data_IF_809421426872
#
_entry.id   IF_809421426872
#
_cell.length_a   1.000
_cell.length_b   1.000
_cell.length_c   1.000
_cell.angle_alpha   90.00
_cell.angle_beta   90.00
_cell.angle_gamma   90.00
#
_symmetry.space_group_name_H-M   'P 1'
#
loop_
_entity.id
_entity.type
_entity.pdbx_description
1 polymer ?
#
# COMPACT_ATOMS: atom_id res chain seq x y z
N UNK A 1 21.56 15.11 13.42
CA UNK A 1 21.95 13.87 13.60
C UNK A 1 20.43 13.02 13.56
N UNK A 2 19.61 12.19 12.58
CA UNK A 2 18.56 11.87 12.38
C UNK A 2 18.33 10.20 13.35
N UNK A 3 17.37 10.52 14.34
CA UNK A 3 17.31 8.80 15.05
C UNK A 3 16.84 7.93 14.38
N UNK A 4 17.51 6.79 13.81
CA UNK A 4 16.48 5.77 13.49
C UNK A 4 15.44 5.46 14.29
N UNK A 5 14.29 5.77 13.94
CA UNK A 5 12.75 5.20 14.44
C UNK A 5 12.30 3.70 14.48
N UNK A 6 13.28 2.92 15.14
CA UNK A 6 12.89 1.49 15.61
C UNK A 6 11.68 1.48 16.29
N UNK A 7 10.49 2.00 15.74
CA UNK A 7 9.19 1.12 15.68
C UNK A 7 8.38 1.75 15.11
N UNK A 8 8.24 0.08 14.50
CA UNK A 8 6.47 -0.06 13.46
C UNK A 8 5.13 -0.26 14.80
N UNK A 9 5.45 0.49 16.02
CA UNK A 9 4.45 0.37 16.70
C UNK A 9 3.01 0.99 16.06
N UNK A 10 1.94 0.72 15.91
CA UNK A 10 0.92 0.70 14.75
C UNK A 10 0.41 1.72 14.20
N UNK A 11 0.60 2.56 13.38
CA UNK A 11 0.21 3.70 12.90
C UNK A 11 -0.75 3.74 12.59
N UNK A 12 -1.82 3.22 13.71
CA UNK A 12 -3.29 3.22 13.55
C UNK A 12 -3.79 2.76 14.94
N UNK A 13 -4.59 3.54 15.27
CA UNK A 13 -5.41 3.02 16.94
C UNK A 13 -6.43 1.43 16.69
N UNK A 14 -6.06 0.90 15.91
CA UNK A 14 -7.07 -0.39 15.20
C UNK A 14 -6.87 -1.50 15.94
N UNK A 15 -8.10 -1.61 16.71
CA UNK A 15 -7.58 -2.68 17.69
C UNK A 15 -8.47 -3.93 16.93
N UNK A 16 -8.80 -4.22 15.78
CA UNK A 16 -9.05 -5.09 15.09
C UNK A 16 -7.92 -5.55 13.58
N UNK A 17 -7.68 -6.72 13.74
CA UNK A 17 -6.73 -7.01 13.09
C UNK A 17 -6.92 -8.30 12.34
N UNK A 18 -7.06 -8.38 10.68
CA UNK A 18 -7.28 -9.58 10.06
C UNK A 18 -5.86 -9.89 9.32
N UNK A 19 -5.68 -11.40 10.05
CA UNK A 19 -4.31 -11.97 10.05
C UNK A 19 -4.24 -13.12 9.12
N UNK A 20 -3.25 -13.43 8.74
CA UNK A 20 -3.18 -14.74 7.92
C UNK A 20 -2.74 -16.03 9.12
N UNK A 21 -2.61 -15.60 10.31
CA UNK A 21 -2.26 -16.27 11.53
C UNK A 21 -1.13 -16.79 11.78
N UNK A 22 -0.12 -16.24 10.98
CA UNK A 22 1.69 -16.48 11.55
C UNK A 22 1.70 -15.96 12.91
N UNK A 23 2.77 -16.63 13.27
CA UNK A 23 2.76 -16.20 14.69
C UNK A 23 3.62 -15.32 14.96
N UNK A 24 3.93 -14.24 14.31
CA UNK A 24 4.65 -12.96 14.50
C UNK A 24 3.74 -11.87 14.40
N UNK A 25 2.33 -12.07 14.26
CA UNK A 25 1.69 -11.14 14.72
C UNK A 25 1.44 -10.96 16.02
N UNK A 26 1.63 -12.09 16.67
CA UNK A 26 1.45 -12.04 18.66
C UNK A 26 2.63 -11.37 18.79
N UNK A 27 3.45 -11.84 18.59
CA UNK A 27 4.97 -10.27 19.32
C UNK A 27 5.00 -9.22 19.01
N UNK A 28 4.04 -8.57 17.71
CA UNK A 28 4.14 -7.34 17.09
C UNK A 28 2.89 -6.35 17.85
N UNK A 29 1.56 -7.19 17.90
CA UNK A 29 0.49 -6.63 17.92
C UNK A 29 0.54 -6.39 19.50
N UNK A 30 -0.44 -5.63 20.02
CA UNK A 30 -0.30 -5.28 21.50
C UNK A 30 -1.71 -7.04 21.86
N UNK A 31 -1.67 -6.73 23.00
CA UNK A 31 -2.26 -8.07 23.76
C UNK A 31 -3.98 -8.04 23.42
N UNK A 32 -4.43 -6.57 23.80
CA UNK A 32 -5.69 -6.15 23.45
C UNK A 32 -5.99 -5.99 21.92
N UNK A 33 -5.60 -6.62 20.87
CA UNK A 33 -5.72 -6.60 19.65
C UNK A 33 -6.74 -7.58 19.50
N UNK A 34 -7.54 -7.78 18.87
CA UNK A 34 -8.79 -8.86 18.35
C UNK A 34 -7.91 -9.13 16.85
N UNK A 35 -7.34 -10.91 16.92
CA UNK A 35 -7.24 -11.33 15.84
C UNK A 35 -8.44 -11.77 15.20
N UNK A 36 -8.33 -11.44 14.08
CA UNK A 36 -9.44 -12.26 13.25
C UNK A 36 -8.57 -13.20 12.35
N UNK A 37 -8.35 -14.47 12.24
CA UNK A 37 -8.00 -15.56 11.47
C UNK A 37 -8.61 -15.89 10.62
N UNK A 38 -8.12 -15.53 9.08
CA UNK A 38 -9.37 -15.85 8.10
C UNK A 38 -9.04 -15.12 6.73
N UNK A 39 -8.78 -16.07 5.53
CA UNK A 39 -9.19 -16.21 4.34
C UNK A 39 -9.90 -14.77 4.16
N UNK A 40 -11.22 -15.10 4.26
CA UNK A 40 -12.38 -14.52 4.06
C UNK A 40 -12.28 -12.86 4.04
N UNK A 41 -11.35 -12.26 5.16
CA UNK A 41 -11.07 -11.11 4.98
C UNK A 41 -9.90 -10.47 4.42
N UNK A 42 -8.78 -11.08 4.32
CA UNK A 42 -7.10 -10.87 3.61
C UNK A 42 -7.67 -10.99 2.32
N UNK A 43 -8.43 -11.99 1.73
CA UNK A 43 -8.12 -12.42 0.39
C UNK A 43 -8.29 -11.24 -0.45
N UNK A 44 -8.89 -10.67 -0.53
CA UNK A 44 -9.46 -9.61 -1.90
C UNK A 44 -8.27 -8.58 -1.02
N UNK A 45 -7.71 -7.90 -0.24
CA UNK A 45 -6.37 -7.26 0.11
C UNK A 45 -5.54 -7.56 -0.62
N UNK A 46 -5.65 -9.26 -0.41
CA UNK A 46 -4.02 -9.58 -1.21
C UNK A 46 -4.37 -10.16 -2.21
N UNK A 47 -5.42 -9.70 -2.94
CA UNK A 47 -5.11 -10.63 -4.32
C UNK A 47 -5.35 -9.08 -5.10
N UNK A 48 -5.68 -7.62 -4.95
CA UNK A 48 -5.68 -6.26 -5.04
C UNK A 48 -4.22 -6.16 -5.51
N UNK A 49 -3.42 -5.98 -3.36
CA UNK A 49 -1.93 -5.87 -3.61
C UNK A 49 -1.00 -7.06 -4.25
N UNK A 50 -1.36 -7.92 -4.84
CA UNK A 50 -1.01 -8.85 -5.89
C UNK A 50 -1.33 -8.24 -7.34
N UNK A 51 -1.99 -7.97 -7.72
CA UNK A 51 -2.50 -7.43 -8.87
C UNK A 51 -1.71 -6.15 -9.41
N UNK A 52 -1.96 -4.77 -8.30
CA UNK A 52 -1.21 -3.68 -8.38
C UNK A 52 0.29 -4.66 -8.09
N UNK A 53 0.76 -5.16 -7.57
CA UNK A 53 2.58 -5.22 -7.84
C UNK A 53 2.62 -5.99 -8.87
N UNK A 54 2.00 -7.08 -9.87
CA UNK A 54 1.95 -7.51 -10.81
C UNK A 54 1.86 -6.77 -12.39
N UNK A 55 1.23 -6.20 -11.94
CA UNK A 55 0.74 -4.94 -13.11
C UNK A 55 1.91 -4.03 -13.56
N UNK A 56 2.44 -3.44 -11.91
CA UNK A 56 3.40 -2.39 -11.34
C UNK A 56 4.94 -2.94 -12.24
N UNK A 57 5.16 -4.22 -11.73
CA UNK A 57 6.25 -4.99 -12.18
C UNK A 57 6.23 -5.13 -13.86
N UNK A 58 5.11 -5.50 -14.38
CA UNK A 58 5.22 -5.74 -16.12
C UNK A 58 5.52 -4.11 -16.92
N UNK A 59 4.65 -2.94 -16.14
CA UNK A 59 4.98 -2.18 -17.26
C UNK A 59 6.92 -1.49 -16.66
N UNK A 60 7.39 -1.76 -15.65
CA UNK A 60 8.55 -1.54 -15.29
C UNK A 60 9.41 -2.57 -16.16
N UNK A 61 9.25 -3.75 -16.10
CA UNK A 61 9.94 -4.74 -17.28
C UNK A 61 9.81 -4.08 -18.91
N UNK A 62 8.59 -3.34 -19.10
CA UNK A 62 8.31 -2.80 -20.40
C UNK A 62 8.64 -1.73 -20.68
N UNK A 63 9.33 -0.99 -19.50
CA UNK A 63 10.32 0.28 -19.59
C UNK A 63 11.30 0.12 -19.88
N UNK A 64 11.83 -0.94 -18.95
CA UNK A 64 13.60 -1.46 -18.88
C UNK A 64 14.12 -2.02 -20.63
N UNK A 65 12.38 -2.57 -21.14
CA UNK A 65 13.22 -2.71 -22.45
C UNK A 65 13.16 -2.31 -23.53
N UNK A 66 12.44 -1.32 -23.09
CA UNK A 66 12.04 -0.11 -24.23
C UNK A 66 13.04 0.84 -24.71
N UNK A 67 13.39 1.62 -23.58
CA UNK A 67 14.49 2.57 -23.26
C UNK A 67 14.63 3.10 -21.82
N UNK A 68 15.14 3.33 -21.83
CA UNK A 68 15.99 4.05 -20.34
C UNK A 68 15.50 5.42 -20.02
N UNK A 69 15.02 5.73 -20.56
CA UNK A 69 14.67 7.33 -20.60
C UNK A 69 13.26 7.63 -19.85
N UNK A 70 14.01 8.43 -18.90
CA UNK A 70 13.38 9.42 -17.68
C UNK A 70 11.84 9.72 -18.15
N UNK A 71 11.51 10.23 -19.28
CA UNK A 71 10.17 10.12 -20.06
C UNK A 71 9.40 8.92 -19.74
N UNK A 72 9.81 7.90 -19.97
CA UNK A 72 9.18 6.70 -19.88
C UNK A 72 9.00 5.69 -18.62
N UNK A 73 10.00 6.57 -17.94
CA UNK A 73 9.85 5.86 -16.25
C UNK A 73 8.37 7.38 -15.80
N UNK A 74 8.85 8.42 -16.18
CA UNK A 74 7.38 9.43 -16.21
C UNK A 74 6.00 8.82 -16.22
N UNK A 75 5.76 8.14 -17.40
CA UNK A 75 4.88 7.33 -17.93
C UNK A 75 4.34 6.02 -17.33
N UNK A 76 5.29 5.05 -16.61
CA UNK A 76 4.83 4.14 -15.86
C UNK A 76 4.52 4.35 -14.50
N UNK A 77 5.35 5.69 -14.29
CA UNK A 77 4.63 5.73 -12.91
C UNK A 77 2.87 6.34 -13.21
N UNK A 78 2.87 7.31 -13.53
CA UNK A 78 1.66 7.62 -14.19
C UNK A 78 0.13 6.19 -14.77
N UNK A 79 0.77 5.66 -15.29
CA UNK A 79 -0.10 4.49 -15.14
C UNK A 79 0.19 3.58 -13.99
N UNK A 80 1.08 3.79 -12.95
CA UNK A 80 0.61 3.08 -12.09
C UNK A 80 -0.27 3.74 -10.81
N UNK A 81 -0.19 5.25 -10.60
CA UNK A 81 -0.99 5.91 -10.21
C UNK A 81 -1.96 5.93 -10.49
N UNK A 82 -2.61 5.91 -11.86
CA UNK A 82 -4.12 5.64 -12.53
C UNK A 82 -4.74 4.75 -12.32
N UNK A 83 -4.18 3.39 -12.56
CA UNK A 83 -4.61 2.19 -11.75
C UNK A 83 -4.93 1.69 -10.90
N UNK A 84 -3.64 2.34 -9.56
CA UNK A 84 -3.73 2.65 -8.17
C UNK A 84 -5.09 3.16 -8.19
N UNK A 85 -6.14 4.29 -8.31
CA UNK A 85 -6.44 5.37 -8.29
C UNK A 85 -7.92 4.81 -8.81
N UNK A 86 -7.85 4.28 -9.93
CA UNK A 86 -9.20 3.28 -10.74
C UNK A 86 -9.17 2.37 -9.63
N UNK A 87 -8.62 0.82 -9.27
CA UNK A 87 -8.81 0.26 -8.43
C UNK A 87 -9.32 0.57 -7.04
N UNK A 88 -8.88 1.71 -6.57
CA UNK A 88 -9.47 2.54 -5.60
C UNK A 88 -10.75 3.38 -4.94
N UNK A 89 -11.01 3.47 -6.51
CA UNK A 89 -12.49 4.15 -6.55
C UNK A 89 -13.69 2.98 -6.37
N UNK A 90 -13.00 1.90 -7.36
CA UNK A 90 -13.87 0.50 -7.32
C UNK A 90 -14.36 -0.76 -6.77
N UNK A 91 -13.24 -0.56 -5.78
CA UNK A 91 -13.14 -2.06 -5.02
C UNK A 91 -12.60 -1.26 -3.36
N UNK A 92 -12.77 -0.09 -3.17
CA UNK A 92 -12.30 0.03 -1.68
C UNK A 92 -13.51 -0.37 -0.66
N UNK A 93 -13.07 -0.60 0.10
CA UNK A 93 -13.84 -1.12 1.91
C UNK A 93 -13.73 -0.14 2.94
N UNK A 94 -13.26 1.26 2.34
CA UNK A 94 -13.27 2.31 3.42
C UNK A 94 -13.05 2.20 4.89
N UNK A 95 -11.74 0.96 5.06
CA UNK A 95 -11.47 0.53 6.19
C UNK A 95 -9.70 0.47 6.08
N UNK A 96 -9.41 0.98 5.05
CA UNK A 96 -7.81 1.16 5.03
C UNK A 96 -7.07 1.51 5.80
N UNK A 97 -5.73 1.46 6.37
CA UNK A 97 -5.16 2.32 7.40
C UNK A 97 -4.38 3.12 6.69
N UNK A 98 -4.14 3.14 5.15
CA UNK A 98 -4.47 4.66 4.42
C UNK A 98 -5.21 5.30 4.54
N UNK A 99 -6.62 4.73 4.33
CA UNK A 99 -7.84 5.96 4.82
C UNK A 99 -8.00 6.66 6.13
N UNK A 100 -7.71 6.08 7.20
CA UNK A 100 -7.43 6.14 8.26
C UNK A 100 -6.70 6.98 8.73
N UNK A 101 -5.33 7.11 7.74
CA UNK A 101 -4.35 8.00 8.26
C UNK A 101 -4.55 9.29 7.08
N UNK A 102 -5.30 9.50 6.54
CA UNK A 102 -6.11 10.28 5.16
C UNK A 102 -5.17 10.14 4.25
N UNK A 103 -4.44 9.28 3.98
CA UNK A 103 -3.71 9.25 3.06
C UNK A 103 -3.86 9.01 1.69
N UNK A 104 -5.15 8.45 1.75
CA UNK A 104 -6.66 8.07 0.41
C UNK A 104 -7.18 8.75 0.54
N UNK A 105 -7.68 10.14 1.02
CA UNK A 105 -9.01 10.41 1.36
C UNK A 105 -9.52 10.73 -0.40
N UNK A 106 -8.29 10.96 -1.10
CA UNK A 106 -8.88 12.10 -2.61
C UNK A 106 -7.87 10.93 -3.54
N UNK A 107 -8.27 10.89 -4.79
CA UNK A 107 -7.08 10.10 -5.75
C UNK A 107 -5.66 10.72 -5.89
N UNK A 108 -4.68 10.26 -5.74
CA UNK A 108 -3.65 10.44 -5.76
C UNK A 108 -3.30 11.53 -7.34
N UNK A 109 -2.62 12.82 -6.94
CA UNK A 109 -2.39 13.39 -7.88
C UNK A 109 -1.07 13.18 -8.43
N UNK A 110 -0.27 13.73 -9.46
CA UNK A 110 1.14 13.56 -9.91
C UNK A 110 2.29 14.09 -8.59
N UNK A 111 1.40 15.26 -8.64
CA UNK A 111 2.28 16.32 -7.82
C UNK A 111 2.26 15.93 -6.33
N UNK A 112 1.00 15.46 -5.64
CA UNK A 112 0.95 14.48 -4.28
C UNK A 112 1.91 13.64 -4.58
N UNK A 113 2.00 12.58 -4.96
CA UNK A 113 2.76 11.44 -5.42
C UNK A 113 4.17 11.77 -5.65
N UNK A 114 4.89 12.86 -6.00
CA UNK A 114 6.15 13.13 -6.06
C UNK A 114 6.28 13.69 -4.95
N UNK A 115 5.78 14.75 -4.14
CA UNK A 115 6.26 15.42 -3.13
C UNK A 115 6.02 14.34 -1.51
N UNK A 116 5.23 13.59 -1.84
CA UNK A 116 5.20 13.05 -0.68
C UNK A 116 6.68 12.35 -0.37
N UNK A 117 6.80 12.57 1.46
CA UNK A 117 7.75 12.42 2.05
C UNK A 117 8.04 10.91 1.95
N UNK A 118 8.62 10.24 1.02
CA UNK A 118 9.30 8.69 1.32
C UNK A 118 10.54 8.23 2.29
N UNK A 119 10.55 9.30 3.18
CA UNK A 119 11.71 9.22 4.02
C UNK A 119 11.06 10.35 5.32
N UNK A 120 10.47 9.96 6.23
CA UNK A 120 10.24 11.10 7.48
C UNK A 120 11.46 11.08 8.35
#
# INVERSE_FOLDING_TARGET
MAQLVTSTEGKTDCQHWDTDGWGGYERVLPPEAQHHIGKHHTQRLERTNGILRQQTGRWHRQQNKFSKEWEQTKVTTRLVMGYFNWMWEHSRFGNTATQRAGLALESWSWHGFATFPTLL
#
